data_IF_713226429285
#
_entry.id   IF_713226429285
#
_cell.length_a   1.000
_cell.length_b   1.000
_cell.length_c   1.000
_cell.angle_alpha   90.00
_cell.angle_beta   90.00
_cell.angle_gamma   90.00
#
_symmetry.space_group_name_H-M   'P 1'
#
loop_
_entity.id
_entity.type
_entity.pdbx_description
1 polymer ?
#
# COMPACT_ATOMS: atom_id res chain seq x y z
N UNK A 1 3.61 54.41 81.22
CA UNK A 1 3.47 53.60 80.42
C UNK A 1 2.05 53.84 80.98
N UNK A 2 0.95 53.76 79.74
CA UNK A 2 0.91 53.12 78.97
C UNK A 2 0.07 54.37 78.26
N UNK A 3 -0.05 54.24 76.78
CA UNK A 3 -0.38 54.81 75.48
C UNK A 3 -2.18 54.46 75.35
N UNK A 4 -3.01 55.53 75.12
CA UNK A 4 -4.30 55.43 74.50
C UNK A 4 -4.37 55.37 72.58
N UNK A 5 -4.86 54.30 72.47
CA UNK A 5 -5.16 54.30 70.89
C UNK A 5 -6.28 53.96 70.28
N UNK A 6 -6.90 55.31 69.33
CA UNK A 6 -8.08 55.43 68.75
C UNK A 6 -8.07 54.26 67.74
N UNK A 7 -9.61 54.18 67.49
CA UNK A 7 -9.79 52.45 66.27
C UNK A 7 -10.47 53.53 65.44
N UNK A 8 -10.58 53.66 63.95
CA UNK A 8 -11.21 54.37 63.03
C UNK A 8 -12.03 53.37 62.26
N UNK A 9 -12.98 53.09 62.51
CA UNK A 9 -13.62 52.30 61.34
C UNK A 9 -13.86 52.28 59.64
N UNK A 10 -12.99 51.37 59.33
CA UNK A 10 -12.96 51.78 57.89
C UNK A 10 -14.08 50.73 57.04
N UNK A 11 -15.11 51.44 56.60
CA UNK A 11 -15.87 50.59 55.77
C UNK A 11 -15.67 49.75 54.46
N UNK A 12 -15.17 48.90 53.80
CA UNK A 12 -15.20 48.72 52.46
C UNK A 12 -16.25 48.25 51.98
N UNK A 13 -16.59 48.82 50.74
CA UNK A 13 -17.69 48.50 49.94
C UNK A 13 -17.10 47.23 48.97
N UNK A 14 -18.50 46.17 48.92
CA UNK A 14 -17.80 45.00 48.12
C UNK A 14 -18.66 45.60 46.71
N UNK A 15 -18.18 45.43 45.91
CA UNK A 15 -18.64 45.64 44.07
C UNK A 15 -18.60 44.04 43.84
N UNK A 16 -20.17 43.80 43.38
CA UNK A 16 -19.75 42.39 42.78
C UNK A 16 -19.17 42.11 41.53
N UNK A 17 -18.22 41.46 41.32
CA UNK A 17 -17.47 41.01 39.68
C UNK A 17 -18.94 40.08 39.04
N UNK A 18 -19.63 40.90 38.19
CA UNK A 18 -20.55 40.27 37.04
C UNK A 18 -19.87 39.01 36.07
N UNK A 19 -19.58 38.52 36.37
CA UNK A 19 -19.17 36.89 35.32
C UNK A 19 -19.50 36.85 34.18
N UNK A 20 -18.90 37.58 33.10
CA UNK A 20 -19.59 37.50 31.50
C UNK A 20 -18.99 36.00 31.41
N UNK A 21 -20.33 35.13 30.83
CA UNK A 21 -20.14 34.05 30.43
C UNK A 21 -19.86 34.35 28.82
N UNK A 22 -18.77 34.10 28.56
CA UNK A 22 -18.70 34.48 26.68
C UNK A 22 -18.76 33.09 26.49
N UNK A 23 -20.14 33.58 25.40
CA UNK A 23 -20.17 31.87 25.06
C UNK A 23 -19.36 31.90 23.61
N UNK A 24 -18.73 30.72 24.14
CA UNK A 24 -18.05 30.41 22.83
C UNK A 24 -18.55 29.88 21.84
N UNK A 25 -18.39 30.04 20.75
CA UNK A 25 -18.97 29.81 19.66
C UNK A 25 -18.42 28.87 19.03
N UNK A 26 -18.65 27.64 18.34
CA UNK A 26 -17.99 26.69 18.11
C UNK A 26 -17.05 27.04 16.67
N UNK A 27 -16.05 26.61 16.71
CA UNK A 27 -15.08 26.66 15.91
C UNK A 27 -14.98 26.59 14.67
N UNK A 28 -15.58 27.37 13.51
CA UNK A 28 -15.92 26.66 12.14
C UNK A 28 -15.04 25.92 11.37
N UNK A 29 -15.35 24.39 10.92
CA UNK A 29 -14.67 23.60 10.40
C UNK A 29 -13.66 24.66 9.04
N UNK A 30 -12.13 23.67 10.08
CA UNK A 30 -10.81 24.44 9.33
C UNK A 30 -11.00 24.04 7.88
N UNK A 31 -10.66 24.57 6.49
CA UNK A 31 -10.84 24.16 5.14
C UNK A 31 -9.92 23.54 5.34
N UNK A 32 -9.74 22.08 4.00
CA UNK A 32 -8.64 21.55 3.71
C UNK A 32 -7.09 22.43 3.23
N UNK A 33 -7.40 23.57 2.98
CA UNK A 33 -6.94 24.95 2.00
C UNK A 33 -5.99 25.83 3.32
N UNK A 34 -6.75 25.38 4.23
CA UNK A 34 -5.79 26.51 6.08
C UNK A 34 -5.45 25.01 6.85
N UNK A 35 -5.81 24.20 6.75
CA UNK A 35 -5.17 22.84 7.60
C UNK A 35 -3.97 22.41 6.63
N UNK A 36 -3.74 22.45 5.44
CA UNK A 36 -2.70 21.63 4.75
C UNK A 36 -1.14 22.53 4.64
N UNK A 37 -0.98 23.57 4.76
CA UNK A 37 0.14 24.50 5.40
C UNK A 37 0.92 24.16 6.90
N UNK A 38 0.17 24.12 7.70
CA UNK A 38 0.14 24.15 9.06
C UNK A 38 0.38 22.82 8.99
N UNK A 39 -0.42 21.34 8.95
CA UNK A 39 0.02 20.11 9.26
C UNK A 39 1.45 20.13 8.30
N UNK A 40 1.77 20.58 7.39
CA UNK A 40 3.02 20.69 6.64
C UNK A 40 4.40 21.00 7.51
N UNK A 41 4.43 22.52 8.33
CA UNK A 41 5.20 22.80 9.16
C UNK A 41 5.26 22.38 10.46
N UNK A 42 4.11 21.58 10.74
CA UNK A 42 3.94 21.29 12.28
C UNK A 42 4.92 19.65 11.97
N UNK A 43 4.33 19.04 11.14
CA UNK A 43 5.00 17.80 11.03
C UNK A 43 6.18 17.59 10.98
N UNK A 44 6.61 18.54 10.01
CA UNK A 44 8.20 18.80 10.08
C UNK A 44 8.82 18.91 10.85
N UNK A 45 8.60 20.24 11.98
CA UNK A 45 8.77 20.43 13.25
C UNK A 45 9.43 20.01 13.96
N UNK A 46 8.40 18.68 14.25
CA UNK A 46 8.29 17.95 15.23
C UNK A 46 9.15 16.13 14.72
N UNK A 47 8.73 16.21 13.19
CA UNK A 47 9.24 14.34 13.20
C UNK A 47 9.85 14.79 11.44
N UNK A 48 11.41 15.45 11.91
CA UNK A 48 12.52 15.66 11.24
C UNK A 48 12.80 14.69 9.99
N UNK A 49 13.03 13.34 10.79
CA UNK A 49 13.02 12.64 9.76
C UNK A 49 11.98 11.58 9.13
N UNK A 50 10.48 12.32 9.12
CA UNK A 50 9.61 12.12 8.46
C UNK A 50 9.67 12.23 6.62
N UNK A 51 9.58 11.09 6.07
CA UNK A 51 9.32 10.77 4.56
C UNK A 51 8.72 12.55 4.35
N UNK A 52 8.99 12.81 3.20
CA UNK A 52 7.78 13.95 2.44
C UNK A 52 6.82 13.79 2.26
N UNK A 53 5.76 14.43 2.70
CA UNK A 53 4.47 14.52 2.52
C UNK A 53 3.97 15.19 0.91
N UNK A 54 3.84 14.33 0.18
CA UNK A 54 3.77 14.19 -0.88
C UNK A 54 1.80 15.04 -1.33
N UNK A 55 0.67 14.08 -0.50
CA UNK A 55 -0.37 14.93 -0.50
C UNK A 55 -0.94 14.53 0.95
N UNK A 56 -1.85 16.07 0.70
CA UNK A 56 -2.49 16.28 2.00
C UNK A 56 -4.69 16.41 1.14
N UNK A 57 -4.72 15.69 2.13
CA UNK A 57 -6.48 15.21 1.76
C UNK A 57 -7.78 15.21 2.72
N UNK A 58 -8.72 15.40 2.84
CA UNK A 58 -9.92 15.62 3.40
C UNK A 58 -10.15 14.26 3.48
N UNK A 59 -10.59 14.09 4.89
CA UNK A 59 -11.41 12.21 5.27
C UNK A 59 -12.70 12.63 5.07
N UNK A 60 -13.63 11.87 4.69
CA UNK A 60 -15.08 11.86 5.58
C UNK A 60 -15.68 12.12 7.08
N UNK A 61 -14.59 11.50 7.80
CA UNK A 61 -14.21 12.83 9.40
C UNK A 61 -14.10 13.70 9.62
N UNK A 62 -14.83 14.63 9.88
CA UNK A 62 -14.81 16.06 9.99
C UNK A 62 -13.09 15.91 11.30
N UNK A 63 -12.42 17.09 10.32
CA UNK A 63 -11.28 17.42 11.00
C UNK A 63 -9.41 16.46 11.19
N UNK A 64 -10.19 15.11 10.29
CA UNK A 64 -9.17 14.26 9.87
C UNK A 64 -8.43 14.33 8.92
N UNK A 65 -7.13 14.50 8.49
CA UNK A 65 -6.61 14.30 7.06
C UNK A 65 -5.66 13.10 6.57
N UNK A 66 -6.16 12.68 5.71
CA UNK A 66 -4.96 11.88 4.89
C UNK A 66 -3.44 12.58 4.37
N UNK A 67 -2.68 11.80 4.91
CA UNK A 67 -1.02 11.98 4.66
C UNK A 67 -0.83 11.09 3.20
N UNK A 68 -0.43 11.26 2.52
CA UNK A 68 0.50 10.56 1.59
C UNK A 68 1.58 11.20 2.03
N UNK A 69 2.55 9.97 2.35
CA UNK A 69 3.94 9.79 2.36
C UNK A 69 4.43 9.22 1.35
N UNK A 70 5.72 9.24 0.82
CA UNK A 70 6.04 8.79 -0.21
C UNK A 70 5.22 8.52 -1.82
N UNK A 71 5.10 7.32 -1.94
CA UNK A 71 3.83 6.88 -3.47
C UNK A 71 3.17 5.87 -2.63
N UNK A 72 2.93 5.47 -1.13
CA UNK A 72 1.53 4.38 -1.13
C UNK A 72 2.00 4.46 0.52
N UNK A 73 2.56 5.37 1.42
CA UNK A 73 2.38 5.27 2.37
C UNK A 73 1.24 6.31 2.82
N UNK A 74 0.31 5.72 3.76
CA UNK A 74 -1.07 6.35 3.89
C UNK A 74 -1.27 6.40 5.82
N UNK A 75 -1.12 7.86 6.07
CA UNK A 75 -1.26 8.47 7.89
C UNK A 75 -2.61 9.57 7.31
N UNK A 76 -2.71 9.26 8.92
CA UNK A 76 -4.02 10.17 9.33
C UNK A 76 -3.23 11.45 10.45
N UNK A 77 -4.21 12.52 9.82
CA UNK A 77 -3.64 13.64 10.69
C UNK A 77 -5.07 14.43 11.38
N UNK A 78 -4.81 15.27 12.52
CA UNK A 78 -5.56 16.56 12.81
C UNK A 78 -5.15 17.54 11.75
N UNK A 79 -6.04 18.32 11.86
CA UNK A 79 -5.89 19.83 11.09
C UNK A 79 -4.49 20.85 11.53
N UNK A 80 -3.52 20.16 13.16
CA UNK A 80 -2.88 20.66 13.36
C UNK A 80 -1.58 19.95 13.43
N UNK A 81 -2.11 19.07 12.83
CA UNK A 81 -0.29 17.84 13.10
C UNK A 81 0.08 17.70 14.55
N UNK A 82 -0.75 17.27 15.60
CA UNK A 82 -0.88 17.29 16.70
C UNK A 82 -0.87 15.88 16.71
N UNK A 83 -1.47 14.84 15.86
CA UNK A 83 -1.58 13.40 16.18
C UNK A 83 -1.13 13.17 14.69
N UNK A 84 -0.49 11.31 15.38
CA UNK A 84 -0.06 11.34 13.32
C UNK A 84 -0.70 9.55 14.08
N UNK A 85 -1.55 8.96 12.99
CA UNK A 85 -2.19 7.76 12.86
C UNK A 85 -1.82 6.68 12.01
N UNK A 86 -1.38 5.44 12.28
CA UNK A 86 -1.54 4.72 10.92
C UNK A 86 -1.87 3.39 10.99
N UNK A 87 -2.91 2.86 10.04
CA UNK A 87 -3.79 2.09 9.62
C UNK A 87 -4.90 2.49 8.51
N UNK A 88 -5.85 1.84 9.11
CA UNK A 88 -7.07 1.60 8.06
C UNK A 88 -8.30 2.02 8.08
N UNK A 89 -8.82 3.18 7.55
CA UNK A 89 -10.13 3.82 7.67
C UNK A 89 -11.28 2.54 7.31
N UNK A 90 -12.03 2.35 7.62
CA UNK A 90 -13.02 1.30 7.42
C UNK A 90 -14.45 2.06 8.11
N UNK A 91 -15.12 2.61 6.91
CA UNK A 91 -16.72 2.60 6.72
C UNK A 91 -17.24 1.86 6.81
N UNK A 92 -18.15 1.87 7.95
CA UNK A 92 -19.10 1.18 8.56
C UNK A 92 -20.03 0.96 8.43
N UNK A 93 -20.80 2.09 7.35
CA UNK A 93 -22.10 2.39 6.59
C UNK A 93 -22.26 1.54 5.45
N UNK A 94 -20.97 1.41 4.77
CA UNK A 94 -20.48 1.38 3.31
C UNK A 94 -19.80 -0.52 3.47
N UNK A 95 -19.37 -0.72 5.06
CA UNK A 95 -18.06 -1.66 5.06
C UNK A 95 -17.05 -1.86 4.40
N UNK A 96 -16.71 -0.36 3.53
CA UNK A 96 -15.39 -0.66 2.71
C UNK A 96 -14.36 0.00 3.15
N UNK A 97 -12.82 -0.45 3.10
CA UNK A 97 -11.91 -0.08 3.74
C UNK A 97 -11.63 1.10 2.19
N UNK A 98 -11.50 2.17 3.17
CA UNK A 98 -11.50 3.52 2.34
C UNK A 98 -9.59 3.47 1.61
N UNK A 99 -8.70 3.19 3.58
CA UNK A 99 -7.63 3.26 2.77
C UNK A 99 -7.03 2.45 1.90
N UNK A 100 -7.53 1.13 1.70
CA UNK A 100 -7.40 0.19 0.50
C UNK A 100 -7.65 0.56 -0.76
N UNK A 101 -9.06 1.31 -0.80
CA UNK A 101 -9.75 1.64 -1.90
C UNK A 101 -8.58 3.09 -2.73
N UNK A 102 -7.89 3.57 -1.44
CA UNK A 102 -6.88 4.52 -1.63
C UNK A 102 -5.77 3.92 -2.54
N UNK A 103 -5.00 3.07 -1.83
CA UNK A 103 -3.64 2.10 -1.93
C UNK A 103 -4.17 1.56 -3.42
N UNK A 104 -5.33 0.99 -3.75
CA UNK A 104 -5.75 0.54 -5.08
C UNK A 104 -6.16 1.62 -6.42
N UNK A 105 -6.05 2.42 -6.22
CA UNK A 105 -6.23 3.73 -7.08
C UNK A 105 -4.88 4.04 -7.10
N UNK A 106 -3.87 4.44 -5.99
CA UNK A 106 -2.49 4.79 -6.12
C UNK A 106 -1.35 3.52 -6.70
N UNK A 107 -1.89 1.98 -6.69
CA UNK A 107 -1.13 1.31 -7.72
C UNK A 107 -1.81 0.24 -8.57
N UNK A 108 -2.67 0.89 -8.96
CA UNK A 108 -3.05 0.61 -10.19
C UNK A 108 -1.85 0.38 -11.28
N UNK A 109 -1.99 -0.63 -11.87
CA UNK A 109 -1.21 -0.86 -13.08
C UNK A 109 -1.86 -1.27 -14.47
N UNK A 110 -1.82 -0.24 -15.36
CA UNK A 110 -2.51 -0.95 -16.72
C UNK A 110 -2.32 -1.67 -17.43
N UNK A 111 -2.55 -2.83 -17.30
CA UNK A 111 -2.10 -4.12 -17.98
C UNK A 111 -1.80 -4.49 -19.43
N UNK A 112 -2.23 -3.46 -20.09
CA UNK A 112 -1.68 -3.07 -21.63
C UNK A 112 -0.40 -2.61 -21.27
N UNK A 113 0.31 -2.28 -20.31
CA UNK A 113 1.48 -1.59 -20.42
C UNK A 113 2.46 -2.83 -19.82
N UNK A 114 2.05 -3.90 -19.91
CA UNK A 114 2.88 -5.05 -19.07
C UNK A 114 4.02 -5.78 -20.32
N UNK A 115 4.91 -5.65 -19.87
CA UNK A 115 6.35 -6.43 -20.99
C UNK A 115 5.53 -7.96 -21.62
N UNK A 116 4.46 -8.35 -22.02
CA UNK A 116 3.89 -9.60 -21.99
C UNK A 116 5.34 -10.59 -22.78
N UNK A 117 6.12 -10.15 -23.62
CA UNK A 117 7.50 -10.62 -24.02
C UNK A 117 8.04 -11.34 -22.87
N UNK A 118 8.47 -10.79 -22.30
CA UNK A 118 9.29 -10.86 -20.88
C UNK A 118 8.87 -11.77 -19.80
N UNK A 119 7.65 -12.48 -19.86
CA UNK A 119 6.62 -13.46 -19.17
C UNK A 119 6.77 -14.90 -19.51
N UNK A 120 7.01 -15.60 -18.48
CA UNK A 120 6.59 -16.98 -18.95
C UNK A 120 5.22 -17.17 -18.89
N UNK A 121 4.31 -18.25 -20.17
CA UNK A 121 3.20 -18.22 -20.04
C UNK A 121 2.58 -19.19 -19.42
N UNK A 122 1.49 -19.38 -18.59
CA UNK A 122 1.09 -20.62 -18.24
C UNK A 122 -0.63 -20.50 -18.88
N UNK A 123 -1.04 -21.74 -19.16
CA UNK A 123 -2.27 -21.91 -20.08
C UNK A 123 -2.81 -22.92 -18.91
N UNK A 124 -3.92 -22.70 -18.44
CA UNK A 124 -5.04 -23.59 -17.31
C UNK A 124 -6.00 -23.36 -17.93
N UNK A 125 -6.96 -24.78 -18.56
CA UNK A 125 -8.26 -24.92 -18.96
C UNK A 125 -8.06 -24.26 -20.58
N UNK A 126 -9.11 -23.40 -20.79
CA UNK A 126 -9.31 -23.11 -21.93
C UNK A 126 -8.23 -21.64 -22.25
N UNK A 127 -8.08 -20.68 -21.11
CA UNK A 127 -7.43 -19.60 -21.02
C UNK A 127 -8.38 -18.07 -21.37
N UNK A 128 -9.33 -18.86 -20.92
CA UNK A 128 -10.06 -16.95 -21.63
C UNK A 128 -10.24 -15.80 -20.64
N UNK A 129 -9.55 -16.00 -19.43
CA UNK A 129 -8.95 -14.82 -18.34
C UNK A 129 -7.24 -14.59 -18.14
N UNK A 130 -7.00 -13.50 -18.27
CA UNK A 130 -5.88 -13.17 -17.92
C UNK A 130 -5.57 -12.91 -16.35
N UNK A 131 -3.92 -12.79 -16.13
CA UNK A 131 -3.37 -12.82 -14.71
C UNK A 131 -2.26 -12.37 -15.41
N UNK A 132 -1.59 -11.50 -14.53
CA UNK A 132 -0.15 -11.03 -14.25
C UNK A 132 0.34 -11.06 -12.99
N UNK A 133 1.39 -12.20 -12.87
CA UNK A 133 2.23 -12.16 -11.39
C UNK A 133 3.19 -11.90 -11.67
N UNK A 134 3.97 -11.28 -10.51
CA UNK A 134 5.05 -11.12 -10.57
C UNK A 134 5.79 -12.03 -9.13
N UNK A 135 6.83 -12.87 -9.43
CA UNK A 135 6.81 -13.87 -8.73
C UNK A 135 8.68 -14.20 -8.80
N UNK A 136 9.19 -14.50 -7.46
CA UNK A 136 9.87 -14.72 -7.16
C UNK A 136 9.98 -16.56 -6.44
N UNK A 137 11.52 -17.09 -7.59
CA UNK A 137 11.07 -18.68 -7.28
C UNK A 137 11.64 -19.14 -5.58
N UNK A 138 11.87 -18.33 -5.09
CA UNK A 138 12.58 -18.70 -3.53
C UNK A 138 11.51 -18.22 -2.61
N UNK A 139 10.90 -17.53 -2.94
CA UNK A 139 9.35 -17.03 -2.20
C UNK A 139 8.45 -17.66 -1.63
N UNK A 140 8.26 -17.96 -0.15
CA UNK A 140 7.20 -19.29 0.20
C UNK A 140 6.13 -19.01 -0.11
N UNK A 141 5.28 -18.03 -0.43
CA UNK A 141 4.13 -16.87 -0.41
C UNK A 141 3.57 -17.60 -1.99
N UNK A 142 5.10 -17.52 -2.63
CA UNK A 142 4.53 -17.36 -4.50
C UNK A 142 4.52 -19.07 -4.33
N UNK A 143 5.24 -20.09 -4.19
CA UNK A 143 4.71 -21.45 -3.87
C UNK A 143 3.74 -21.68 -3.25
N UNK A 144 2.92 -21.07 -2.18
CA UNK A 144 1.64 -21.37 -1.81
C UNK A 144 0.30 -20.75 -2.73
N UNK A 145 1.16 -19.98 -3.19
CA UNK A 145 0.12 -18.90 -4.23
C UNK A 145 -0.46 -19.82 -5.87
N UNK A 146 1.63 -20.69 -6.00
CA UNK A 146 1.28 -21.14 -7.26
C UNK A 146 0.61 -22.79 -7.44
N UNK A 147 0.51 -23.28 -5.78
CA UNK A 147 -0.13 -24.19 -5.37
C UNK A 147 -2.10 -23.75 -5.69
N UNK A 148 -2.45 -22.55 -5.10
CA UNK A 148 -3.65 -22.52 -5.14
C UNK A 148 -3.81 -22.42 -6.89
N UNK A 149 -3.38 -21.29 -7.05
CA UNK A 149 -3.54 -21.14 -8.65
C UNK A 149 -3.90 -22.29 -9.73
N UNK A 150 -3.12 -23.50 -9.78
CA UNK A 150 -3.07 -24.91 -10.21
C UNK A 150 -4.60 -25.12 -10.07
N UNK A 151 -5.20 -24.72 -9.30
CA UNK A 151 -6.49 -25.06 -9.05
C UNK A 151 -7.52 -24.14 -9.92
N UNK A 152 -6.96 -23.32 -10.15
CA UNK A 152 -7.98 -22.41 -11.31
C UNK A 152 -8.12 -22.36 -12.27
N UNK A 153 -9.35 -22.44 -13.27
CA UNK A 153 -9.91 -23.23 -14.56
C UNK A 153 -9.64 -21.90 -15.53
N UNK A 154 -9.28 -22.17 -16.62
CA UNK A 154 -9.63 -21.32 -17.59
C UNK A 154 -8.66 -19.68 -18.04
N UNK A 155 -7.46 -19.95 -17.60
CA UNK A 155 -7.27 -18.59 -17.42
C UNK A 155 -5.20 -18.96 -17.29
N UNK A 156 -4.91 -17.70 -18.90
CA UNK A 156 -3.89 -17.39 -18.98
C UNK A 156 -3.13 -16.90 -18.17
N UNK A 157 -1.75 -16.95 -17.36
CA UNK A 157 -0.94 -16.62 -16.27
C UNK A 157 0.18 -15.85 -17.04
N UNK A 158 0.16 -14.48 -17.00
CA UNK A 158 1.63 -14.04 -16.94
C UNK A 158 2.63 -13.99 -16.19
N UNK A 159 3.91 -15.00 -16.02
CA UNK A 159 4.46 -15.05 -14.79
C UNK A 159 5.90 -14.16 -15.40
N UNK A 160 5.88 -13.42 -14.46
CA UNK A 160 7.02 -11.88 -14.45
C UNK A 160 7.99 -12.56 -13.40
N UNK A 161 9.25 -13.53 -13.69
CA UNK A 161 10.32 -13.87 -12.87
C UNK A 161 10.92 -12.45 -12.24
N UNK A 162 10.57 -12.10 -11.05
CA UNK A 162 10.98 -10.97 -10.66
C UNK A 162 11.70 -10.99 -8.58
N UNK A 163 13.18 -11.23 -9.59
CA UNK A 163 14.00 -12.36 -8.10
C UNK A 163 14.49 -11.00 -7.21
N UNK A 164 13.45 -10.20 -6.56
CA UNK A 164 13.74 -9.84 -5.38
C UNK A 164 14.22 -9.97 -3.91
N UNK A 165 14.63 -11.53 -3.56
CA UNK A 165 15.09 -12.19 -2.69
C UNK A 165 16.73 -12.25 -2.26
N UNK A 166 17.49 -11.72 -3.71
CA UNK A 166 18.63 -12.12 -3.45
C UNK A 166 19.50 -12.51 -4.70
N UNK A 167 20.40 -12.60 -4.33
CA UNK A 167 21.70 -13.57 -5.22
C UNK A 167 21.35 -15.06 -6.00
N UNK A 168 20.54 -15.80 -5.12
CA UNK A 168 20.16 -17.34 -5.26
C UNK A 168 18.61 -16.99 -6.27
N UNK A 169 17.73 -15.95 -5.90
CA UNK A 169 17.07 -15.78 -6.50
C UNK A 169 16.95 -15.24 -8.01
N UNK A 170 18.16 -14.33 -8.13
CA UNK A 170 18.52 -14.53 -9.49
C UNK A 170 19.15 -15.49 -10.26
N UNK A 171 19.51 -16.06 -9.82
CA UNK A 171 20.51 -16.84 -10.18
C UNK A 171 19.53 -18.43 -10.55
N UNK A 172 18.45 -18.83 -9.75
CA UNK A 172 17.73 -19.37 -10.16
C UNK A 172 16.39 -18.79 -11.34
N UNK A 173 16.35 -17.84 -11.38
CA UNK A 173 15.22 -17.23 -12.02
C UNK A 173 15.91 -17.10 -13.64
N UNK A 174 17.17 -16.85 -13.65
CA UNK A 174 18.07 -17.10 -14.74
C UNK A 174 17.48 -18.76 -15.56
N UNK A 175 18.15 -19.57 -14.56
CA UNK A 175 18.21 -21.20 -15.12
C UNK A 175 16.63 -21.35 -15.56
N UNK A 176 15.75 -20.58 -14.99
CA UNK A 176 14.02 -21.18 -15.05
C UNK A 176 14.14 -19.77 -16.81
N UNK A 177 14.93 -18.95 -16.86
CA UNK A 177 14.43 -18.20 -18.27
C UNK A 177 15.08 -18.62 -18.93
N UNK A 178 16.40 -19.33 -18.93
CA UNK A 178 17.21 -20.01 -19.84
C UNK A 178 16.95 -21.27 -20.27
N UNK A 179 15.09 -22.42 -19.45
CA UNK A 179 15.20 -23.63 -20.40
C UNK A 179 14.15 -23.42 -21.13
N UNK A 180 14.72 -24.42 -22.06
CA UNK A 180 13.69 -24.70 -23.22
C UNK A 180 12.37 -24.64 -23.05
N UNK A 181 12.32 -25.48 -21.51
CA UNK A 181 10.40 -25.19 -21.85
C UNK A 181 10.63 -24.68 -19.71
N UNK A 182 10.41 -23.19 -20.46
CA UNK A 182 10.57 -22.01 -19.30
C UNK A 182 8.96 -22.29 -18.48
N UNK A 183 7.84 -22.81 -18.67
CA UNK A 183 6.48 -22.92 -18.28
C UNK A 183 6.72 -24.94 -17.59
N UNK A 184 6.80 -25.25 -18.25
CA UNK A 184 7.27 -26.82 -17.12
C UNK A 184 8.62 -26.42 -16.00
N UNK A 185 9.35 -25.87 -16.34
CA UNK A 185 10.68 -26.03 -15.45
C UNK A 185 9.88 -25.18 -14.40
N UNK A 186 9.33 -24.07 -14.39
CA UNK A 186 9.27 -22.95 -14.00
C UNK A 186 7.73 -23.51 -12.52
N UNK A 187 7.26 -24.63 -13.11
CA UNK A 187 6.01 -25.32 -12.54
C UNK A 187 6.43 -26.46 -12.07
N UNK A 188 7.38 -27.44 -12.02
CA UNK A 188 8.42 -28.44 -11.72
C UNK A 188 8.80 -27.66 -10.72
N UNK A 189 9.32 -26.70 -10.32
CA UNK A 189 9.88 -26.28 -9.20
C UNK A 189 9.03 -25.31 -8.55
N UNK A 190 8.03 -24.57 -8.74
CA UNK A 190 6.86 -24.45 -8.01
C UNK A 190 6.25 -25.22 -7.10
N UNK A 191 5.99 -25.81 -7.13
CA UNK A 191 4.68 -27.06 -7.03
C UNK A 191 5.07 -28.04 -6.48
N UNK A 192 6.60 -29.13 -7.12
CA UNK A 192 7.03 -30.22 -7.05
C UNK A 192 8.62 -30.25 -6.63
N UNK A 193 8.96 -28.58 -6.30
CA UNK A 193 10.42 -28.81 -5.97
C UNK A 193 11.59 -29.37 -6.67
N UNK A 194 11.68 -29.82 -8.01
CA UNK A 194 12.43 -30.22 -9.16
C UNK A 194 12.73 -28.80 -9.24
N UNK A 195 14.48 -28.77 -9.08
CA UNK A 195 15.43 -28.22 -9.31
C UNK A 195 15.40 -28.07 -10.87
N UNK A 196 15.53 -26.42 -11.33
CA UNK A 196 16.01 -26.00 -12.97
C UNK A 196 17.27 -26.89 -12.92
N UNK A 197 17.26 -26.90 -14.51
CA UNK A 197 18.61 -26.96 -14.93
C UNK A 197 19.64 -25.76 -15.04
N UNK A 198 20.90 -26.26 -15.13
CA UNK A 198 21.72 -24.58 -15.20
C UNK A 198 21.60 -23.75 -16.22
N UNK A 199 21.61 -22.76 -16.35
CA UNK A 199 21.39 -21.64 -17.57
C UNK A 199 22.83 -22.02 -18.35
N UNK A 200 22.32 -21.93 -19.93
CA UNK A 200 23.53 -21.92 -20.84
C UNK A 200 24.04 -20.88 -20.77
N UNK A 201 25.86 -20.60 -21.33
CA UNK A 201 26.28 -19.53 -20.83
C UNK A 201 26.04 -18.60 -21.58
N UNK A 202 25.31 -19.07 -22.55
CA UNK A 202 24.78 -17.97 -23.94
C UNK A 202 23.58 -17.23 -23.72
N UNK A 203 22.75 -18.24 -22.73
CA UNK A 203 21.46 -17.04 -22.60
C UNK A 203 21.70 -15.98 -22.24
N UNK A 204 20.18 -15.23 -23.42
CA UNK A 204 19.68 -13.56 -22.74
C UNK A 204 18.99 -14.03 -21.58
N UNK A 205 19.78 -13.25 -20.39
CA UNK A 205 18.64 -13.25 -19.48
C UNK A 205 17.98 -11.54 -19.30
N UNK A 206 18.10 -11.25 -20.02
CA UNK A 206 17.70 -9.40 -19.85
C UNK A 206 16.39 -9.04 -19.73
N UNK A 207 15.80 -10.10 -20.24
CA UNK A 207 13.96 -9.87 -19.80
C UNK A 207 13.95 -10.03 -17.72
N UNK A 208 15.20 -10.40 -17.12
CA UNK A 208 14.56 -10.77 -15.87
C UNK A 208 15.07 -9.37 -14.93
N UNK A 209 16.09 -8.17 -15.44
CA UNK A 209 16.57 -7.00 -15.49
C UNK A 209 14.93 -6.46 -16.13
N UNK A 210 14.27 -6.09 -16.96
CA UNK A 210 13.41 -5.72 -17.54
C UNK A 210 11.67 -5.62 -16.38
N UNK A 211 11.91 -7.06 -16.00
CA UNK A 211 10.72 -7.25 -15.30
C UNK A 211 11.15 -6.64 -13.46
N UNK A 212 12.37 -6.82 -13.28
CA UNK A 212 12.59 -5.96 -12.34
C UNK A 212 12.65 -4.34 -12.33
N UNK A 213 13.08 -3.41 -13.26
CA UNK A 213 12.91 -2.20 -13.53
C UNK A 213 11.38 -1.52 -13.65
N UNK A 214 10.52 -2.57 -14.60
CA UNK A 214 9.11 -2.69 -14.53
C UNK A 214 8.45 -2.88 -12.79
N UNK A 215 9.11 -3.54 -12.06
CA UNK A 215 8.36 -4.11 -10.98
C UNK A 215 8.71 -2.71 -9.89
N UNK A 216 9.90 -1.97 -10.07
CA UNK A 216 10.20 -1.00 -9.59
C UNK A 216 9.88 0.54 -9.33
N UNK A 217 9.84 0.30 -10.76
CA UNK A 217 8.87 1.67 -11.70
C UNK A 217 7.39 1.62 -11.04
N UNK A 218 6.49 0.31 -11.13
CA UNK A 218 5.53 0.18 -10.41
C UNK A 218 4.93 -0.13 -9.37
N UNK A 219 6.36 -0.02 -8.22
CA UNK A 219 6.14 0.11 -6.78
C UNK A 219 5.69 -1.42 -6.25
N UNK A 220 5.99 -2.48 -6.94
CA UNK A 220 5.60 -3.74 -7.12
C UNK A 220 6.94 -4.46 -5.85
N UNK A 221 6.82 -3.98 -4.60
CA UNK A 221 7.43 -4.04 -3.07
C UNK A 221 7.60 -5.46 -2.80
N UNK A 222 6.88 -6.83 -2.88
CA UNK A 222 6.75 -7.98 -2.83
C UNK A 222 6.07 -8.83 -3.66
N UNK A 223 6.76 -10.19 -3.64
CA UNK A 223 5.84 -11.10 -4.68
C UNK A 223 5.28 -12.11 -3.56
N UNK A 224 4.01 -13.19 -4.21
CA UNK A 224 3.68 -12.76 -5.35
C UNK A 224 3.05 -11.24 -5.33
N UNK A 225 2.88 -10.60 -6.35
CA UNK A 225 1.82 -9.63 -6.61
C UNK A 225 0.91 -9.79 -8.27
N UNK A 226 -0.19 -9.61 -7.67
CA UNK A 226 -1.36 -10.19 -8.71
C UNK A 226 -1.91 -9.19 -9.71
N UNK A 227 -2.09 -9.09 -10.72
CA UNK A 227 -1.84 -7.62 -11.73
C UNK A 227 -3.62 -8.07 -12.66
N UNK A 228 -4.20 -7.27 -12.60
CA UNK A 228 -5.69 -8.35 -13.35
C UNK A 228 -6.13 -7.37 -14.50
N UNK A 229 -6.96 -7.28 -15.37
CA UNK A 229 -7.29 -6.88 -16.54
C UNK A 229 -7.71 -5.46 -16.26
N UNK A 230 -8.64 -5.11 -15.71
CA UNK A 230 -9.23 -4.22 -15.03
C UNK A 230 -8.09 -3.14 -14.20
N UNK A 231 -6.50 -3.28 -13.80
CA UNK A 231 -6.21 -2.38 -13.64
C UNK A 231 -5.51 -2.76 -12.10
N UNK A 232 -6.56 -3.72 -11.42
CA UNK A 232 -6.68 -3.64 -9.87
C UNK A 232 -5.50 -4.46 -9.83
N UNK A 233 -4.75 -4.28 -8.36
CA UNK A 233 -3.76 -4.84 -8.23
C UNK A 233 -3.87 -5.61 -6.38
N UNK A 234 -3.09 -6.82 -6.11
CA UNK A 234 -3.56 -7.67 -5.04
C UNK A 234 -1.43 -7.44 -4.58
N UNK A 235 -1.91 -7.05 -3.59
CA UNK A 235 -0.20 -7.58 -2.87
C UNK A 235 -0.25 -9.00 -2.11
N UNK A 236 0.02 -9.76 -2.61
CA UNK A 236 0.26 -11.10 -1.57
C UNK A 236 -0.44 -12.12 -2.63
N UNK A 237 0.01 -13.05 -1.98
CA UNK A 237 -0.44 -14.78 -2.63
C UNK A 237 -2.69 -14.30 -2.05
N UNK A 238 -3.10 -14.97 -2.65
CA UNK A 238 -4.54 -15.15 -2.84
C UNK A 238 -4.76 -16.83 -2.91
N UNK A 239 -5.61 -17.22 -2.57
CA UNK A 239 -6.41 -18.97 -2.20
C UNK A 239 -7.31 -19.03 -3.35
N UNK A 240 -7.38 -19.99 -4.11
CA UNK A 240 -8.34 -20.68 -5.38
C UNK A 240 -9.51 -19.61 -5.00
N UNK A 241 -10.64 -19.83 -3.79
CA UNK A 241 -11.79 -19.19 -4.10
C UNK A 241 -11.49 -17.71 -3.99
N UNK A 242 -10.68 -16.56 -3.78
CA UNK A 242 -10.62 -15.41 -3.98
C UNK A 242 -10.38 -15.61 -5.31
N UNK A 243 -9.22 -16.14 -5.58
CA UNK A 243 -8.50 -15.83 -7.34
C UNK A 243 -10.16 -16.03 -8.35
N UNK A 244 -10.64 -17.23 -8.02
CA UNK A 244 -12.01 -17.05 -8.70
C UNK A 244 -12.67 -16.30 -9.09
N UNK A 245 -13.18 -15.67 -7.60
CA UNK A 245 -14.14 -14.39 -7.44
C UNK A 245 -13.53 -13.26 -8.23
N UNK A 246 -11.76 -13.20 -8.13
CA UNK A 246 -11.17 -11.82 -8.58
C UNK A 246 -11.26 -12.14 -10.40
N UNK A 247 -10.93 -13.12 -11.05
CA UNK A 247 -11.29 -13.06 -12.35
C UNK A 247 -12.15 -13.20 -12.70
N UNK A 248 -13.54 -13.72 -11.89
CA UNK A 248 -14.78 -13.34 -12.52
C UNK A 248 -15.02 -12.06 -12.47
N UNK A 249 -15.05 -11.33 -11.44
CA UNK A 249 -14.96 -9.75 -11.79
C UNK A 249 -14.50 -8.70 -12.37
N UNK A 250 -13.86 -9.35 -13.45
CA UNK A 250 -11.97 -8.76 -14.23
C UNK A 250 -12.96 -8.92 -15.78
N UNK A 251 -14.21 -9.05 -16.07
CA UNK A 251 -15.06 -9.52 -17.28
C UNK A 251 -14.77 -8.21 -18.20
#
# INVERSE_FOLDING_TARGET
MKLSSYLAALVLGALPLAAQAQKTAPAAPVTLAQAEPQIRKALAARLPNMPKIEEVRATPIAGLYELRLGASDIFYTDAKGDYLFQGEMLDTKTRRNLTQSRLDQLTAVDFKTLPIKDAIVLKYGNGSRKLAVFEDPNCSYCHHFEAALAKVKDVTVYVFLYPILGAKSSAMSKDIWCAKDKAKVWQDWMLRKVAPPAAPAQCDASALARNVEFGRKNRINGTPALLFTNGKRIPGAADTATLEKLLAENK
#
